data_IF_753377505077
#
_entry.id   IF_753377505077
#
_cell.length_a   1.000
_cell.length_b   1.000
_cell.length_c   1.000
_cell.angle_alpha   90.00
_cell.angle_beta   90.00
_cell.angle_gamma   90.00
#
_symmetry.space_group_name_H-M   'P 1'
#
loop_
_entity.id
_entity.type
_entity.pdbx_description
1 polymer ?
#
# COMPACT_ATOMS: atom_id res chain seq x y z
N UNK A 1 2.52 -12.06 -42.39
CA UNK A 1 1.09 -12.71 -41.41
C UNK A 1 1.93 -13.24 -40.55
N UNK A 2 2.76 -14.27 -41.07
CA UNK A 2 3.50 -14.72 -39.74
C UNK A 2 4.09 -14.19 -38.77
N UNK A 3 4.76 -12.78 -38.98
CA UNK A 3 5.27 -12.09 -37.57
C UNK A 3 4.27 -11.44 -36.83
N UNK A 4 3.05 -11.02 -37.42
CA UNK A 4 1.99 -10.63 -36.85
C UNK A 4 1.63 -11.10 -35.58
N UNK A 5 1.26 -12.95 -35.63
CA UNK A 5 0.80 -13.84 -34.70
C UNK A 5 1.94 -14.30 -33.76
N UNK A 6 3.14 -13.24 -33.83
CA UNK A 6 4.08 -13.71 -32.88
C UNK A 6 4.63 -12.01 -31.82
N UNK A 7 3.73 -11.41 -32.46
CA UNK A 7 4.12 -9.67 -32.05
C UNK A 7 2.90 -9.99 -31.38
N UNK A 8 1.63 -10.59 -31.13
CA UNK A 8 0.24 -10.22 -30.63
C UNK A 8 0.70 -10.88 -29.77
N UNK A 9 1.15 -11.78 -29.01
CA UNK A 9 1.23 -12.73 -27.72
C UNK A 9 2.71 -12.17 -26.97
N UNK A 10 3.18 -11.42 -27.44
CA UNK A 10 4.63 -10.86 -26.79
C UNK A 10 4.01 -9.35 -26.36
N UNK A 11 3.03 -8.64 -27.17
CA UNK A 11 3.03 -7.64 -26.88
C UNK A 11 1.68 -7.07 -25.32
N UNK A 12 0.76 -8.25 -25.66
CA UNK A 12 0.05 -8.60 -24.34
C UNK A 12 0.25 -9.15 -22.99
N UNK A 13 1.56 -10.08 -23.25
CA UNK A 13 2.59 -10.07 -21.72
C UNK A 13 3.32 -8.99 -21.22
N UNK A 14 3.68 -8.20 -22.33
CA UNK A 14 4.35 -6.86 -21.51
C UNK A 14 3.34 -5.86 -21.07
N UNK A 15 1.72 -6.22 -21.40
CA UNK A 15 1.21 -5.30 -21.01
C UNK A 15 -0.05 -6.25 -19.42
N UNK A 16 0.29 -7.13 -19.44
CA UNK A 16 0.34 -8.06 -18.27
C UNK A 16 1.38 -7.51 -17.41
N UNK A 17 2.31 -7.72 -17.97
CA UNK A 17 3.66 -7.25 -16.69
C UNK A 17 4.17 -5.75 -16.15
N UNK A 18 3.23 -4.65 -16.89
CA UNK A 18 3.45 -3.52 -16.30
C UNK A 18 2.24 -3.83 -15.27
N UNK A 19 1.29 -4.31 -15.13
CA UNK A 19 -0.07 -4.04 -14.06
C UNK A 19 0.47 -4.52 -12.69
N UNK A 20 1.00 -5.80 -13.01
CA UNK A 20 2.01 -6.22 -11.82
C UNK A 20 3.03 -5.44 -10.79
N UNK A 21 3.62 -4.57 -11.82
CA UNK A 21 4.54 -3.49 -11.11
C UNK A 21 4.23 -2.17 -10.79
N UNK A 22 2.66 -2.07 -10.87
CA UNK A 22 1.83 -0.68 -10.21
C UNK A 22 1.67 -0.55 -9.07
N UNK A 23 1.48 -2.46 -8.29
CA UNK A 23 1.57 -2.66 -7.10
C UNK A 23 2.46 -2.41 -6.20
N UNK A 24 3.31 -2.34 -6.52
CA UNK A 24 4.93 -2.77 -5.55
C UNK A 24 6.01 -1.65 -4.99
N UNK A 25 4.64 -0.02 -5.28
CA UNK A 25 5.81 1.08 -5.22
C UNK A 25 5.04 1.60 -3.68
N UNK A 26 4.01 1.30 -3.09
CA UNK A 26 2.92 1.86 -2.12
C UNK A 26 3.42 1.59 -0.89
N UNK A 27 4.33 2.00 -0.54
CA UNK A 27 4.48 1.76 1.11
C UNK A 27 4.39 2.70 1.75
N UNK A 28 2.89 3.02 2.04
CA UNK A 28 1.96 4.17 3.23
C UNK A 28 3.12 3.86 4.01
N UNK A 29 3.20 4.93 4.76
CA UNK A 29 3.03 4.77 5.82
C UNK A 29 2.36 6.19 6.66
N UNK A 30 1.40 5.29 7.90
CA UNK A 30 0.21 6.15 8.91
C UNK A 30 1.20 6.87 10.05
N UNK A 31 0.84 7.82 9.86
CA UNK A 31 1.54 8.92 11.10
C UNK A 31 0.12 9.47 12.50
N UNK A 32 0.51 8.62 13.32
CA UNK A 32 -0.22 9.40 14.48
C UNK A 32 0.60 9.87 15.58
N UNK A 33 -0.39 11.33 15.50
CA UNK A 33 0.23 12.25 16.42
C UNK A 33 -0.64 12.14 17.71
N UNK A 34 0.10 12.66 18.82
CA UNK A 34 -0.56 12.22 19.87
C UNK A 34 -0.41 13.79 20.49
N UNK A 35 -1.13 14.83 20.63
CA UNK A 35 -0.64 16.27 20.67
C UNK A 35 -0.81 16.78 22.40
N UNK A 36 -1.67 15.81 23.87
CA UNK A 36 -1.71 15.54 24.53
C UNK A 36 -1.14 14.73 25.85
N UNK A 37 -0.62 14.54 27.06
CA UNK A 37 0.26 13.61 28.14
C UNK A 37 -1.10 12.41 27.64
N UNK A 38 0.12 11.20 27.44
CA UNK A 38 -0.61 10.18 27.40
C UNK A 38 -1.37 9.35 28.30
N UNK A 39 -2.78 9.81 28.68
CA UNK A 39 -3.85 9.10 29.10
C UNK A 39 -4.65 7.70 28.91
N UNK A 40 -4.80 6.67 30.11
CA UNK A 40 -5.15 5.69 29.78
C UNK A 40 -6.62 5.25 29.14
N UNK A 41 -7.58 6.52 28.97
CA UNK A 41 -8.14 6.44 28.46
C UNK A 41 -8.36 6.68 26.77
N UNK A 42 -7.13 6.92 26.13
CA UNK A 42 -6.41 7.00 24.63
C UNK A 42 -6.22 5.74 24.40
N UNK A 43 -5.99 4.77 24.67
CA UNK A 43 -5.61 3.41 24.40
C UNK A 43 -6.42 3.18 22.92
N UNK A 44 -7.72 3.25 22.55
CA UNK A 44 -8.63 3.14 21.86
C UNK A 44 -8.09 3.91 20.55
N UNK A 45 -7.18 5.29 20.71
CA UNK A 45 -6.79 6.14 19.75
C UNK A 45 -6.20 5.15 19.10
N UNK A 46 -4.19 4.72 19.73
CA UNK A 46 -3.83 3.64 19.14
C UNK A 46 -4.17 2.83 18.52
N UNK A 47 -5.12 1.96 18.75
CA UNK A 47 -6.19 0.64 18.56
C UNK A 47 -6.57 1.16 16.95
N UNK A 48 -7.27 2.18 16.88
CA UNK A 48 -7.57 2.94 15.84
C UNK A 48 -6.67 2.95 14.72
N UNK A 49 -5.65 3.76 15.22
CA UNK A 49 -4.43 3.73 14.21
C UNK A 49 -3.76 2.74 14.14
N UNK A 50 -3.64 1.90 14.75
CA UNK A 50 -3.66 0.51 14.13
C UNK A 50 -4.18 -0.14 13.15
N UNK A 51 -5.72 -0.28 13.68
CA UNK A 51 -6.58 -0.96 12.63
C UNK A 51 -6.56 -0.16 10.96
N UNK A 52 -6.01 1.32 11.27
CA UNK A 52 -5.80 2.14 9.68
C UNK A 52 -5.09 1.88 9.61
N UNK A 53 -3.73 1.34 9.68
CA UNK A 53 -2.50 1.35 9.10
C UNK A 53 -2.64 -0.48 8.35
N UNK A 54 -3.17 -1.26 9.19
CA UNK A 54 -3.38 -2.74 9.11
C UNK A 54 -4.19 -2.75 7.57
N UNK A 55 -5.41 -1.49 7.18
CA UNK A 55 -6.90 -1.17 6.59
C UNK A 55 -5.98 -0.93 5.11
N UNK A 56 -5.05 -0.42 5.38
CA UNK A 56 -4.32 0.47 4.53
C UNK A 56 -2.62 -0.35 3.83
N UNK A 57 -3.05 -1.42 4.67
CA UNK A 57 -1.66 -2.43 4.33
C UNK A 57 -0.34 -1.37 4.50
N UNK A 58 -0.22 -0.48 5.31
CA UNK A 58 1.01 0.33 5.03
C UNK A 58 2.19 -0.50 5.99
N UNK A 59 3.33 0.17 5.42
CA UNK A 59 4.15 -0.41 5.81
C UNK A 59 4.85 -0.34 7.12
N UNK A 60 4.55 0.68 7.74
CA UNK A 60 4.80 0.96 9.26
C UNK A 60 3.64 2.09 9.75
N UNK A 61 3.62 2.05 10.72
CA UNK A 61 2.40 3.44 11.88
C UNK A 61 3.77 4.14 12.40
N UNK A 62 3.90 5.59 11.92
CA UNK A 62 5.04 6.50 12.82
C UNK A 62 4.26 6.86 14.07
N UNK A 63 4.21 6.87 15.57
CA UNK A 63 3.65 7.33 16.46
C UNK A 63 5.04 9.13 16.58
N UNK A 64 4.30 10.10 16.60
CA UNK A 64 4.85 11.23 17.21
C UNK A 64 4.23 12.06 18.17
#
# INVERSE_FOLDING_TARGET
MRKFMVLLPMFLFLILSGVYSASAQDNEVVVLEIEAPVMPVMVTYFERGLETAVSKQAAAMLLV
#
